data_IF_711260909995
#
_entry.id   IF_711260909995
#
_cell.length_a   1.000
_cell.length_b   1.000
_cell.length_c   1.000
_cell.angle_alpha   90.00
_cell.angle_beta   90.00
_cell.angle_gamma   90.00
#
_symmetry.space_group_name_H-M   'P 1'
#
loop_
_entity.id
_entity.type
_entity.pdbx_description
1 polymer ?
#
# COMPACT_ATOMS: atom_id res chain seq x y z
N UNK A 1 23.46 54.77 35.13
CA UNK A 1 23.68 53.29 35.72
C UNK A 1 22.87 53.68 36.80
N UNK A 2 21.28 52.73 36.87
CA UNK A 2 21.21 51.43 36.65
C UNK A 2 19.43 51.64 36.30
N UNK A 3 18.83 50.97 35.40
CA UNK A 3 17.55 50.76 34.63
C UNK A 3 16.94 49.59 35.47
N UNK A 4 16.38 49.52 36.67
CA UNK A 4 15.67 48.67 37.28
C UNK A 4 14.70 48.25 36.09
N UNK A 5 14.65 47.34 35.77
CA UNK A 5 13.68 46.83 34.28
C UNK A 5 13.60 45.71 33.96
N UNK A 6 14.34 44.75 34.56
CA UNK A 6 14.09 42.92 34.36
C UNK A 6 13.98 42.12 35.50
N UNK A 7 13.52 42.71 36.34
CA UNK A 7 12.49 41.40 37.41
C UNK A 7 11.72 40.65 37.02
N UNK A 8 12.74 39.38 36.30
CA UNK A 8 12.29 38.13 36.29
C UNK A 8 10.57 37.73 36.10
N UNK A 9 10.24 37.93 34.98
CA UNK A 9 8.96 36.89 34.91
C UNK A 9 10.01 35.37 34.24
N UNK A 10 9.52 34.61 35.87
CA UNK A 10 9.52 33.24 35.98
C UNK A 10 8.09 32.85 35.15
N UNK A 11 7.81 32.73 34.28
CA UNK A 11 6.84 31.84 33.63
C UNK A 11 7.66 31.16 32.78
N UNK A 12 8.54 29.97 33.01
CA UNK A 12 8.57 28.58 32.42
C UNK A 12 7.17 27.92 32.47
N UNK A 13 6.60 27.78 31.45
CA UNK A 13 5.74 26.08 31.20
C UNK A 13 4.27 26.82 30.03
N UNK A 14 5.22 27.46 28.96
CA UNK A 14 3.93 27.06 27.90
C UNK A 14 4.49 26.62 26.28
N UNK A 15 5.72 25.83 26.49
CA UNK A 15 6.71 25.36 25.00
C UNK A 15 6.64 24.11 24.67
N UNK A 16 5.43 22.64 25.46
CA UNK A 16 6.09 21.38 25.38
C UNK A 16 5.11 21.16 25.19
N UNK A 17 3.32 21.73 24.91
CA UNK A 17 2.42 20.75 24.91
C UNK A 17 2.21 20.69 23.33
N UNK A 18 2.37 21.17 21.91
CA UNK A 18 2.19 21.01 20.98
C UNK A 18 2.72 19.93 19.86
N UNK A 19 3.93 19.86 20.41
CA UNK A 19 4.71 18.32 19.70
C UNK A 19 3.84 16.96 20.03
N UNK A 20 2.87 17.04 20.46
CA UNK A 20 1.95 15.58 21.34
C UNK A 20 0.84 16.25 19.96
N UNK A 21 0.44 16.31 19.02
CA UNK A 21 -1.34 16.57 18.80
C UNK A 21 -0.33 15.68 17.55
N UNK A 22 -1.05 13.92 16.93
CA UNK A 22 -1.11 13.32 16.53
C UNK A 22 -0.39 13.40 15.04
N UNK A 23 0.63 13.24 14.14
CA UNK A 23 0.89 12.04 13.60
C UNK A 23 -0.45 11.20 13.69
N UNK A 24 -1.42 11.26 13.10
CA UNK A 24 -2.08 10.17 13.01
C UNK A 24 -1.55 9.32 11.72
N UNK A 25 -0.88 8.48 12.58
CA UNK A 25 -0.65 7.56 11.00
C UNK A 25 -1.93 6.81 11.27
N UNK A 26 -2.52 7.44 10.06
CA UNK A 26 -3.88 6.75 8.90
C UNK A 26 -2.74 5.60 8.82
N UNK A 27 -3.33 4.17 9.47
CA UNK A 27 -2.71 2.80 9.14
C UNK A 27 -2.80 2.75 7.49
N UNK A 28 -1.50 3.72 7.06
CA UNK A 28 -1.13 3.55 5.43
C UNK A 28 -0.37 1.85 5.44
N UNK A 29 -1.40 1.39 4.92
CA UNK A 29 -1.53 -0.26 4.48
C UNK A 29 0.20 -0.26 3.28
N UNK A 30 1.52 -0.50 4.90
CA UNK A 30 2.99 -0.58 4.23
C UNK A 30 2.40 -0.50 2.27
N UNK A 31 2.81 -0.03 1.63
CA UNK A 31 3.19 -0.77 -0.17
C UNK A 31 3.30 -2.12 -0.52
N UNK A 32 4.07 -2.66 0.79
CA UNK A 32 4.02 -4.27 1.10
C UNK A 32 2.56 -5.11 1.40
N UNK A 33 1.92 -4.68 2.46
CA UNK A 33 0.56 -5.19 2.67
C UNK A 33 -0.23 -4.90 1.40
N UNK A 34 -0.07 -3.77 0.58
CA UNK A 34 -0.90 -3.70 -0.79
C UNK A 34 -0.87 -4.48 -1.67
N UNK A 35 0.59 -4.61 -1.51
CA UNK A 35 1.16 -5.85 -2.87
C UNK A 35 0.72 -7.26 -2.33
N UNK A 36 0.54 -7.87 -1.06
CA UNK A 36 0.44 -8.84 -0.28
C UNK A 36 -0.91 -9.05 -0.77
N UNK A 37 -1.83 -8.36 -0.43
CA UNK A 37 -3.13 -8.30 -0.63
C UNK A 37 -3.61 -8.34 -2.63
N UNK A 38 -2.59 -7.75 -3.39
CA UNK A 38 -3.07 -7.73 -4.35
C UNK A 38 -2.88 -9.22 -4.75
N UNK A 39 -1.70 -9.33 -4.70
CA UNK A 39 -1.32 -11.07 -4.82
C UNK A 39 -1.84 -12.24 -4.63
N UNK A 40 -2.46 -11.65 -3.17
CA UNK A 40 -3.59 -12.75 -2.57
C UNK A 40 -4.59 -13.21 -3.38
N UNK A 41 -5.28 -11.71 -4.36
CA UNK A 41 -6.57 -11.42 -5.13
C UNK A 41 -5.97 -12.22 -6.32
N UNK A 42 -4.80 -12.26 -6.95
CA UNK A 42 -4.78 -12.95 -7.66
C UNK A 42 -4.78 -14.68 -7.53
N UNK A 43 -4.09 -15.12 -6.67
CA UNK A 43 -4.18 -16.23 -6.42
C UNK A 43 -5.24 -17.16 -5.96
N UNK A 44 -6.57 -16.00 -5.30
CA UNK A 44 -7.82 -16.35 -5.14
C UNK A 44 -8.55 -16.70 -6.09
N UNK A 45 -8.55 -15.33 -7.72
CA UNK A 45 -9.00 -15.22 -8.53
C UNK A 45 -8.73 -17.03 -9.52
N UNK A 46 -7.15 -17.11 -9.23
CA UNK A 46 -7.10 -18.73 -9.96
C UNK A 46 -8.02 -19.63 -9.58
N UNK A 47 -7.85 -19.71 -8.00
CA UNK A 47 -8.62 -20.93 -7.04
C UNK A 47 -9.52 -20.79 -7.70
N UNK A 48 -10.64 -19.71 -7.75
CA UNK A 48 -11.95 -19.70 -8.52
C UNK A 48 -12.17 -19.71 -10.04
N UNK A 49 -11.37 -19.89 -10.49
CA UNK A 49 -11.55 -20.14 -12.01
C UNK A 49 -10.84 -21.59 -12.49
N UNK A 50 -10.14 -22.22 -11.39
CA UNK A 50 -10.28 -23.85 -11.00
C UNK A 50 -11.37 -24.47 -10.62
N UNK A 51 -11.87 -23.89 -9.54
CA UNK A 51 -13.82 -24.48 -9.32
C UNK A 51 -14.31 -24.29 -10.05
N UNK A 52 -14.58 -22.92 -11.34
CA UNK A 52 -15.46 -22.98 -12.16
C UNK A 52 -15.25 -24.08 -13.51
N UNK A 53 -14.02 -24.17 -13.91
CA UNK A 53 -13.29 -25.23 -14.46
C UNK A 53 -13.86 -26.19 -14.18
N UNK A 54 -13.92 -26.88 -13.17
CA UNK A 54 -13.82 -28.36 -12.54
C UNK A 54 -15.86 -28.28 -12.56
N UNK A 55 -16.37 -27.50 -12.25
CA UNK A 55 -17.82 -27.23 -12.64
C UNK A 55 -18.41 -27.07 -14.10
N UNK A 56 -17.64 -26.75 -14.51
CA UNK A 56 -17.73 -26.71 -16.27
C UNK A 56 -17.28 -28.02 -16.83
N UNK A 57 -16.12 -28.76 -16.33
CA UNK A 57 -15.99 -30.04 -16.73
C UNK A 57 -17.08 -31.41 -16.42
N UNK A 58 -17.57 -31.19 -15.01
CA UNK A 58 -18.64 -31.38 -14.39
C UNK A 58 -20.39 -31.42 -15.47
N UNK A 59 -20.28 -30.25 -15.96
CA UNK A 59 -21.44 -30.16 -17.03
C UNK A 59 -22.18 -29.42 -15.95
N UNK A 60 -22.20 -28.67 -15.45
CA UNK A 60 -22.95 -28.15 -13.96
C UNK A 60 -23.17 -26.70 -14.40
N UNK A 61 -22.30 -26.28 -15.42
CA UNK A 61 -22.81 -24.88 -15.38
C UNK A 61 -22.39 -24.15 -17.44
N UNK A 62 -22.21 -23.26 -17.89
CA UNK A 62 -22.31 -23.16 -19.48
C UNK A 62 -21.57 -21.93 -19.26
N UNK A 63 -21.19 -21.30 -18.41
CA UNK A 63 -20.79 -20.11 -17.87
C UNK A 63 -18.87 -20.05 -18.21
N UNK A 64 -18.72 -20.79 -19.43
CA UNK A 64 -17.11 -20.39 -19.64
C UNK A 64 -16.47 -19.03 -20.19
N UNK A 65 -17.82 -18.09 -20.37
CA UNK A 65 -17.88 -16.96 -20.49
C UNK A 65 -16.76 -16.04 -19.00
N UNK A 66 -17.27 -16.31 -17.86
CA UNK A 66 -17.15 -15.81 -16.67
C UNK A 66 -15.50 -16.62 -16.00
N UNK A 67 -15.32 -17.54 -16.32
CA UNK A 67 -13.77 -18.00 -16.83
C UNK A 67 -12.78 -17.21 -17.19
N UNK A 68 -13.12 -17.01 -18.79
CA UNK A 68 -12.06 -16.59 -19.81
C UNK A 68 -12.14 -15.26 -19.38
N UNK A 69 -12.91 -14.49 -18.93
CA UNK A 69 -12.94 -12.94 -18.49
C UNK A 69 -12.25 -12.92 -16.87
N UNK A 70 -12.49 -13.84 -15.80
CA UNK A 70 -11.43 -13.68 -14.84
C UNK A 70 -9.86 -14.05 -15.34
N UNK A 71 -9.93 -15.17 -15.81
CA UNK A 71 -8.35 -14.92 -16.36
C UNK A 71 -8.04 -14.33 -16.95
N UNK A 72 -8.49 -13.49 -18.49
CA UNK A 72 -8.05 -11.73 -18.90
C UNK A 72 -7.55 -10.91 -18.01
N UNK A 73 -8.59 -10.84 -17.14
CA UNK A 73 -8.53 -9.83 -15.89
C UNK A 73 -7.32 -10.24 -15.22
N UNK A 74 -7.10 -11.54 -14.39
CA UNK A 74 -5.93 -12.40 -14.14
C UNK A 74 -4.45 -11.75 -14.14
N UNK A 75 -4.38 -11.87 -16.15
CA UNK A 75 -3.08 -11.69 -16.68
C UNK A 75 -3.35 -10.64 -16.35
N UNK A 76 -3.36 -9.34 -16.53
CA UNK A 76 -3.41 -7.79 -16.92
C UNK A 76 -3.01 -7.52 -16.07
N UNK A 77 -4.05 -8.14 -14.38
CA UNK A 77 -3.52 -7.68 -13.74
C UNK A 77 -1.91 -8.06 -12.71
N UNK A 78 -1.70 -9.41 -13.48
CA UNK A 78 -0.35 -9.74 -12.71
C UNK A 78 0.69 -8.67 -13.52
N UNK A 79 0.44 -8.50 -15.11
CA UNK A 79 1.44 -7.91 -16.03
C UNK A 79 1.37 -6.06 -15.46
N UNK A 80 0.55 -5.76 -14.82
CA UNK A 80 0.37 -4.36 -14.12
C UNK A 80 0.92 -4.48 -12.79
N UNK A 81 0.84 -5.32 -11.64
CA UNK A 81 2.09 -6.12 -10.67
C UNK A 81 3.35 -5.86 -10.93
N UNK A 82 3.78 -6.85 -12.03
CA UNK A 82 5.15 -6.84 -12.51
C UNK A 82 5.93 -5.08 -12.82
N UNK A 83 5.53 -4.57 -13.55
CA UNK A 83 5.70 -3.14 -13.91
C UNK A 83 5.28 -2.18 -12.30
N UNK A 84 4.83 -2.13 -11.52
CA UNK A 84 4.71 -1.28 -10.67
C UNK A 84 6.19 -2.39 -9.58
N UNK A 85 6.45 -3.55 -9.26
CA UNK A 85 7.18 -3.99 -8.92
C UNK A 85 8.85 -3.15 -9.44
N UNK A 86 8.57 -3.30 -10.55
CA UNK A 86 10.28 -2.62 -11.49
C UNK A 86 10.00 -1.17 -11.22
N UNK A 87 9.17 -0.47 -11.31
CA UNK A 87 8.73 1.23 -11.23
C UNK A 87 9.66 1.62 -9.54
N UNK A 88 9.00 0.54 -8.70
CA UNK A 88 9.20 0.59 -6.79
C UNK A 88 10.99 0.09 -6.95
N UNK A 89 11.70 -0.60 -7.48
CA UNK A 89 12.47 -1.11 -7.66
C UNK A 89 13.77 0.14 -8.37
N UNK A 90 13.34 0.42 -9.33
CA UNK A 90 13.83 1.58 -9.95
C UNK A 90 13.96 3.00 -9.06
N UNK A 91 12.75 3.17 -8.55
CA UNK A 91 12.65 4.54 -7.68
C UNK A 91 13.59 4.19 -6.26
N UNK A 92 13.90 3.14 -5.75
CA UNK A 92 14.74 2.38 -4.96
C UNK A 92 16.22 3.20 -5.33
N UNK A 93 16.50 2.46 -6.28
CA UNK A 93 17.75 2.20 -7.25
C UNK A 93 18.28 3.77 -7.32
N UNK A 94 17.30 4.77 -7.42
CA UNK A 94 17.28 6.25 -7.66
C UNK A 94 17.60 7.16 -6.39
N UNK A 95 17.12 6.71 -5.74
CA UNK A 95 17.59 7.51 -4.03
C UNK A 95 18.76 6.98 -3.79
N UNK A 96 18.91 6.03 -4.28
CA UNK A 96 20.40 5.49 -3.76
C UNK A 96 21.61 5.86 -4.41
N UNK A 97 21.75 6.43 -5.69
CA UNK A 97 22.17 7.30 -6.93
C UNK A 97 22.75 8.77 -6.49
N UNK A 98 21.17 9.21 -5.79
CA UNK A 98 21.66 10.77 -5.21
C UNK A 98 22.28 10.74 -3.78
N UNK A 99 22.95 9.71 -3.16
CA UNK A 99 23.27 10.17 -1.95
C UNK A 99 25.03 9.54 -1.55
N UNK A 100 25.38 9.15 -2.68
CA UNK A 100 26.71 9.11 -3.57
C UNK A 100 27.60 10.51 -4.03
#
# INVERSE_FOLDING_TARGET
>A
MNISGLSLLRQDTMVQRTRAAGIQAEEQNSFRDMMMQALKNVSELEKQADGITEDFIAGKTDNIHSVLIAAEKASISLELIVEIRNKVLDAYSEIMRMQI
#
